data_IF_110885566667
#
_entry.id   IF_110885566667
#
_cell.length_a   1.000
_cell.length_b   1.000
_cell.length_c   1.000
_cell.angle_alpha   90.00
_cell.angle_beta   90.00
_cell.angle_gamma   90.00
#
_symmetry.space_group_name_H-M   'P 1'
#
loop_
_entity.id
_entity.type
_entity.pdbx_description
1 polymer ?
#
# COMPACT_ATOMS: atom_id res chain seq x y z
N UNK A 1 6.53 61.77 5.16
CA UNK A 1 6.85 60.55 5.59
C UNK A 1 7.73 59.00 4.64
N UNK A 2 8.85 58.92 4.66
CA UNK A 2 8.98 57.76 4.00
C UNK A 2 8.40 56.34 4.32
N UNK A 3 8.18 55.45 3.49
CA UNK A 3 7.56 54.06 3.11
C UNK A 3 8.75 53.76 3.87
N UNK A 4 8.33 52.48 4.80
CA UNK A 4 9.31 51.56 5.36
C UNK A 4 9.80 50.36 3.85
N UNK A 5 11.01 50.11 3.35
CA UNK A 5 11.04 49.36 2.20
C UNK A 5 10.11 47.93 2.89
N UNK A 6 8.78 47.44 1.78
CA UNK A 6 8.33 46.14 1.87
C UNK A 6 9.61 45.05 1.97
N UNK A 7 9.63 44.31 3.07
CA UNK A 7 10.21 43.28 3.45
C UNK A 7 10.05 42.33 2.23
N UNK A 8 10.77 41.81 0.93
CA UNK A 8 10.75 40.70 0.01
C UNK A 8 11.01 39.61 1.16
N UNK A 9 9.78 39.13 1.21
CA UNK A 9 9.59 37.09 1.68
C UNK A 9 9.99 36.51 1.56
N UNK A 10 10.06 36.43 -0.14
CA UNK A 10 10.72 35.56 -0.80
C UNK A 10 12.11 35.29 -0.92
N UNK A 11 13.05 36.73 -0.67
CA UNK A 11 14.45 36.55 -0.88
C UNK A 11 14.52 36.01 0.98
N UNK A 12 14.02 36.47 1.79
CA UNK A 12 14.41 36.15 3.32
C UNK A 12 14.28 35.03 3.47
N UNK A 13 13.38 33.99 3.07
CA UNK A 13 13.42 32.71 3.06
C UNK A 13 14.44 31.78 2.13
N UNK A 14 15.16 32.56 1.31
CA UNK A 14 16.23 32.02 0.59
C UNK A 14 17.12 31.90 1.34
N UNK A 15 17.80 33.29 1.85
CA UNK A 15 18.78 33.69 2.89
C UNK A 15 18.79 32.61 4.25
N UNK A 16 17.37 32.38 4.53
CA UNK A 16 17.17 31.49 5.90
C UNK A 16 17.79 29.75 5.72
N UNK A 17 17.18 29.91 4.50
CA UNK A 17 18.00 28.47 3.89
C UNK A 17 19.12 28.37 3.84
N UNK A 18 19.84 29.02 3.59
CA UNK A 18 21.50 29.02 3.38
C UNK A 18 22.04 29.73 4.58
N UNK A 19 21.48 30.17 5.67
CA UNK A 19 21.58 30.47 7.09
C UNK A 19 21.42 28.78 7.60
N UNK A 20 20.59 28.86 7.48
CA UNK A 20 20.37 27.16 7.70
C UNK A 20 21.44 25.77 7.63
N UNK A 21 21.73 26.23 6.30
CA UNK A 21 23.10 24.98 5.69
C UNK A 21 24.36 25.51 6.08
N UNK A 22 24.72 27.01 6.17
CA UNK A 22 26.09 27.19 6.74
C UNK A 22 26.32 27.54 8.22
N UNK A 23 25.28 27.58 9.14
CA UNK A 23 25.45 27.35 10.28
C UNK A 23 24.78 26.72 11.37
N UNK A 24 23.47 26.01 10.69
CA UNK A 24 22.44 25.05 11.43
C UNK A 24 21.79 26.22 13.05
N UNK A 25 22.12 27.67 12.11
CA UNK A 25 20.50 28.40 12.95
C UNK A 25 19.43 28.18 12.84
N UNK A 26 18.78 28.17 13.94
CA UNK A 26 17.21 28.72 13.69
C UNK A 26 16.77 29.75 13.88
N UNK A 27 15.66 29.59 13.28
CA UNK A 27 14.52 30.77 12.75
C UNK A 27 14.66 31.60 13.95
N UNK A 28 14.46 31.76 14.87
CA UNK A 28 14.33 32.94 16.07
C UNK A 28 15.66 33.25 16.46
N UNK A 29 16.65 32.96 16.44
CA UNK A 29 18.20 33.46 16.41
C UNK A 29 18.88 34.47 14.50
N UNK A 30 18.02 33.89 13.69
CA UNK A 30 18.61 34.51 12.56
C UNK A 30 17.52 35.08 12.38
N UNK A 31 16.33 35.20 12.90
CA UNK A 31 15.46 36.99 13.21
C UNK A 31 15.92 37.88 13.39
N UNK A 32 16.65 37.30 14.96
CA UNK A 32 17.19 38.79 15.61
C UNK A 32 18.60 38.84 15.10
N UNK A 33 19.30 38.35 14.58
CA UNK A 33 20.37 38.82 13.89
C UNK A 33 20.18 39.88 12.41
N UNK A 34 19.08 39.23 11.75
CA UNK A 34 18.16 40.23 10.81
C UNK A 34 17.46 41.57 11.15
N UNK A 35 17.47 41.84 12.54
CA UNK A 35 16.32 42.82 12.92
C UNK A 35 14.88 42.59 12.62
N UNK A 36 14.79 41.38 12.12
CA UNK A 36 13.21 41.18 11.64
C UNK A 36 12.30 40.39 12.94
N UNK A 37 11.00 40.86 12.87
CA UNK A 37 10.29 40.33 13.83
C UNK A 37 9.73 38.77 13.98
N UNK A 38 10.67 37.79 14.81
CA UNK A 38 9.92 37.01 14.73
C UNK A 38 8.72 36.41 14.82
N UNK A 39 7.49 36.86 15.00
CA UNK A 39 6.13 36.17 14.77
C UNK A 39 5.85 36.22 13.05
N UNK A 40 6.44 37.38 12.76
CA UNK A 40 5.88 37.98 11.36
C UNK A 40 6.88 36.94 10.32
N UNK A 41 8.28 36.60 11.14
CA UNK A 41 8.61 35.73 9.98
C UNK A 41 8.27 34.65 9.99
N UNK A 42 8.08 34.17 10.96
CA UNK A 42 7.37 32.51 11.17
C UNK A 42 6.33 32.34 10.74
N UNK A 43 5.38 33.36 10.19
CA UNK A 43 4.22 33.50 9.61
C UNK A 43 4.72 33.18 7.89
N UNK A 44 5.19 33.95 7.38
CA UNK A 44 6.29 33.83 6.14
C UNK A 44 6.75 32.64 5.97
N UNK A 45 7.50 32.51 6.76
CA UNK A 45 8.69 31.03 7.05
C UNK A 45 8.02 29.71 7.10
N UNK A 46 7.85 29.08 6.39
CA UNK A 46 7.58 27.39 6.97
C UNK A 46 9.02 26.67 7.27
N UNK A 47 9.15 26.76 8.52
CA UNK A 47 10.57 26.08 9.39
C UNK A 47 10.24 24.30 8.61
N UNK A 48 9.28 23.70 8.37
CA UNK A 48 9.59 22.23 8.01
C UNK A 48 10.05 22.20 6.79
N UNK A 49 9.26 23.53 6.12
CA UNK A 49 9.74 23.49 4.26
C UNK A 49 11.28 23.93 4.02
N UNK A 50 11.58 25.25 4.80
CA UNK A 50 13.20 25.22 5.01
C UNK A 50 14.10 24.27 4.95
N UNK A 51 14.13 23.35 6.35
CA UNK A 51 14.79 22.36 6.41
C UNK A 51 14.92 21.16 5.44
N UNK A 52 13.56 20.79 5.12
CA UNK A 52 13.59 19.55 3.73
C UNK A 52 14.54 20.65 2.49
N UNK A 53 14.36 22.14 2.19
CA UNK A 53 15.23 22.65 0.91
C UNK A 53 16.42 22.73 1.95
N UNK A 54 17.21 22.91 2.76
CA UNK A 54 18.08 22.58 3.46
C UNK A 54 19.18 21.05 2.91
N UNK A 55 18.30 20.23 3.40
CA UNK A 55 19.03 18.77 3.25
C UNK A 55 18.87 18.31 1.94
N UNK A 56 17.92 18.66 0.75
CA UNK A 56 17.85 18.54 -0.73
C UNK A 56 19.24 18.95 -1.54
N UNK A 57 19.92 20.15 -0.59
CA UNK A 57 20.55 20.19 -2.18
C UNK A 57 22.32 20.04 -1.56
N UNK A 58 22.40 19.38 -0.18
CA UNK A 58 23.22 18.49 0.08
C UNK A 58 23.46 17.12 -0.44
N UNK A 59 22.66 16.73 -1.34
CA UNK A 59 22.39 15.25 -2.22
C UNK A 59 22.74 15.57 -3.57
N UNK A 60 23.33 15.92 -4.23
CA UNK A 60 23.97 16.27 -5.68
C UNK A 60 25.02 14.63 -5.91
N UNK A 61 24.53 13.70 -5.26
CA UNK A 61 24.64 12.42 -5.73
C UNK A 61 23.62 11.71 -5.82
N UNK A 62 22.95 10.84 -6.98
CA UNK A 62 21.88 10.05 -7.30
C UNK A 62 20.37 10.98 -7.78
N UNK A 63 20.73 11.21 -8.97
CA UNK A 63 19.86 10.93 -10.28
C UNK A 63 18.18 10.91 -10.08
N UNK A 64 17.54 12.12 -10.32
CA UNK A 64 15.92 12.07 -10.90
C UNK A 64 15.95 13.17 -11.89
N UNK A 65 15.78 12.80 -13.65
CA UNK A 65 15.37 14.17 -13.87
C UNK A 65 14.11 14.36 -13.82
N UNK A 66 14.18 15.85 -13.44
CA UNK A 66 12.46 16.65 -13.06
C UNK A 66 11.18 15.89 -13.80
N UNK A 67 9.99 15.60 -13.22
CA UNK A 67 8.51 15.53 -14.00
C UNK A 67 8.40 16.54 -14.90
N UNK A 68 8.37 16.38 -15.69
CA UNK A 68 7.63 17.45 -16.78
C UNK A 68 5.97 17.71 -15.87
N UNK A 69 5.31 19.11 -16.36
CA UNK A 69 4.20 18.96 -14.90
C UNK A 69 3.01 18.52 -16.50
N UNK A 70 1.78 18.01 -15.47
CA UNK A 70 0.93 16.75 -16.32
C UNK A 70 0.50 17.60 -17.59
N UNK A 71 0.41 17.71 -18.61
CA UNK A 71 -0.55 17.71 -19.47
C UNK A 71 -1.19 17.47 -19.74
N UNK A 72 -2.80 17.63 -19.96
CA UNK A 72 -4.35 16.93 -19.58
C UNK A 72 -4.05 16.08 -20.72
N UNK A 73 -3.39 15.35 -21.65
CA UNK A 73 -3.51 15.16 -22.88
C UNK A 73 -2.60 13.43 -22.36
N UNK A 74 -3.11 12.63 -21.73
CA UNK A 74 -2.86 11.31 -21.64
C UNK A 74 -3.66 10.44 -21.99
N UNK A 75 -4.20 10.30 -22.91
CA UNK A 75 -4.70 8.97 -24.45
C UNK A 75 -3.20 8.25 -24.20
N UNK A 76 -3.92 6.89 -23.57
CA UNK A 76 -3.80 6.07 -23.51
C UNK A 76 -2.14 5.18 -23.95
N UNK A 77 -1.40 4.92 -23.29
CA UNK A 77 -0.15 4.58 -22.87
C UNK A 77 0.34 3.85 -21.61
N UNK A 78 -0.60 2.74 -21.70
CA UNK A 78 -0.69 1.82 -19.93
C UNK A 78 0.44 1.03 -20.56
N UNK A 79 0.79 0.91 -21.72
CA UNK A 79 1.92 -0.42 -21.86
C UNK A 79 3.17 0.43 -21.69
N UNK A 80 3.29 1.39 -21.59
CA UNK A 80 5.14 2.33 -21.18
C UNK A 80 5.33 2.40 -19.48
N UNK A 81 4.14 1.80 -19.02
CA UNK A 81 4.19 1.72 -17.09
C UNK A 81 4.60 0.32 -16.41
N UNK A 82 5.07 -0.67 -17.29
CA UNK A 82 4.84 -2.14 -17.08
C UNK A 82 5.97 -2.16 -15.83
N UNK A 83 6.26 -1.50 -15.53
CA UNK A 83 7.30 -2.03 -14.25
C UNK A 83 7.63 -0.58 -12.87
N UNK A 84 7.52 -0.77 -12.03
CA UNK A 84 7.61 0.35 -11.34
C UNK A 84 9.54 0.68 -10.67
N UNK A 85 9.34 1.70 -9.87
CA UNK A 85 11.16 2.15 -9.94
C UNK A 85 12.19 1.29 -9.37
N UNK A 86 11.51 -0.23 -8.86
CA UNK A 86 12.59 -1.40 -8.43
C UNK A 86 12.71 -2.10 -9.63
N UNK A 87 11.87 -1.99 -10.89
CA UNK A 87 12.39 -2.50 -11.77
C UNK A 87 13.61 -2.41 -12.17
N UNK A 88 14.64 -1.72 -12.28
CA UNK A 88 15.98 -1.45 -12.70
C UNK A 88 16.92 -2.32 -11.88
N UNK A 89 16.40 -3.15 -10.65
CA UNK A 89 17.16 -3.77 -9.73
C UNK A 89 17.30 -5.29 -10.42
N UNK A 90 15.99 -5.62 -11.21
CA UNK A 90 15.63 -7.00 -11.72
C UNK A 90 16.03 -7.13 -13.31
N UNK A 91 16.47 -8.18 -13.21
CA UNK A 91 16.71 -9.08 -14.85
C UNK A 91 15.73 -8.91 -15.68
N UNK A 92 15.90 -8.82 -17.06
CA UNK A 92 14.89 -8.88 -17.80
C UNK A 92 14.22 -9.88 -18.22
N UNK A 93 15.00 -11.01 -17.85
CA UNK A 93 14.86 -12.61 -17.65
C UNK A 93 13.41 -13.06 -16.64
N UNK A 94 14.03 -12.37 -15.37
CA UNK A 94 12.89 -12.32 -14.00
C UNK A 94 11.70 -11.88 -14.12
N UNK A 95 11.78 -10.73 -15.44
CA UNK A 95 10.12 -9.94 -15.41
C UNK A 95 9.21 -10.59 -16.09
N UNK A 96 9.91 -11.51 -17.37
CA UNK A 96 9.52 -12.21 -18.25
C UNK A 96 8.64 -13.68 -17.59
N UNK A 97 9.82 -14.02 -16.83
CA UNK A 97 8.61 -15.41 -15.66
C UNK A 97 7.77 -15.07 -14.96
N UNK A 98 8.49 -13.22 -14.46
CA UNK A 98 7.27 -13.13 -13.37
C UNK A 98 5.94 -12.42 -14.28
N UNK A 99 5.93 -12.49 -15.37
CA UNK A 99 4.68 -11.73 -15.95
C UNK A 99 3.64 -13.01 -16.19
N UNK A 100 4.52 -13.89 -16.63
CA UNK A 100 3.45 -15.47 -16.88
C UNK A 100 2.85 -15.70 -15.04
N UNK A 101 3.29 -15.59 -14.48
CA UNK A 101 2.90 -15.72 -13.04
C UNK A 101 1.70 -14.64 -12.29
N UNK A 102 0.86 -14.51 -13.68
CA UNK A 102 -0.36 -13.30 -13.43
C UNK A 102 -0.98 -13.49 -11.89
N UNK A 103 -1.75 -14.39 -11.86
CA UNK A 103 -2.93 -15.16 -11.24
C UNK A 103 -2.50 -15.69 -9.45
N UNK A 104 -3.23 -15.36 -8.74
CA UNK A 104 -2.59 -16.39 -7.43
C UNK A 104 -3.32 -17.76 -7.77
N UNK A 105 -4.32 -18.37 -8.36
CA UNK A 105 -4.11 -19.71 -8.84
C UNK A 105 -2.98 -20.36 -9.11
N UNK A 106 -2.32 -19.62 -10.53
CA UNK A 106 -1.21 -20.11 -11.18
C UNK A 106 -0.14 -20.38 -10.22
N UNK A 107 0.10 -19.50 -9.12
CA UNK A 107 1.39 -19.37 -8.50
C UNK A 107 0.67 -20.90 -7.19
N UNK A 108 -0.73 -20.92 -7.22
CA UNK A 108 -1.47 -22.22 -6.12
C UNK A 108 -1.08 -23.83 -7.04
N UNK A 109 -1.14 -23.44 -8.36
CA UNK A 109 -0.81 -24.49 -8.86
C UNK A 109 0.42 -24.43 -9.15
N UNK A 110 1.54 -23.88 -8.73
CA UNK A 110 2.97 -24.00 -9.41
C UNK A 110 3.09 -24.43 -8.07
N UNK A 111 2.80 -23.78 -6.99
CA UNK A 111 3.23 -24.68 -5.46
C UNK A 111 2.78 -25.80 -5.32
N UNK A 112 1.59 -26.71 -5.75
CA UNK A 112 1.59 -27.81 -5.72
C UNK A 112 2.20 -28.56 -6.88
N UNK A 113 2.89 -28.19 -7.83
CA UNK A 113 3.22 -28.84 -8.73
C UNK A 113 4.84 -29.34 -8.18
N UNK A 114 5.44 -28.16 -7.21
CA UNK A 114 6.07 -27.84 -6.83
C UNK A 114 6.47 -29.14 -5.82
N UNK A 115 5.40 -29.57 -5.39
CA UNK A 115 5.24 -30.31 -3.33
C UNK A 115 5.30 -31.37 -4.42
N UNK A 116 4.70 -32.35 -5.42
CA UNK A 116 5.16 -33.17 -5.95
C UNK A 116 6.21 -33.45 -6.45
N UNK A 117 7.12 -32.41 -7.25
CA UNK A 117 7.84 -32.92 -7.28
C UNK A 117 9.13 -33.01 -6.33
N UNK A 118 9.21 -32.21 -5.45
CA UNK A 118 10.01 -32.77 -4.13
C UNK A 118 9.78 -34.26 -3.49
N UNK A 119 8.10 -34.52 -3.11
CA UNK A 119 8.08 -35.77 -2.84
C UNK A 119 8.79 -36.42 -3.98
N UNK A 120 8.18 -36.76 -4.75
CA UNK A 120 8.78 -37.64 -5.76
C UNK A 120 10.58 -37.15 -5.87
N UNK A 121 11.57 -36.06 -5.56
CA UNK A 121 12.85 -36.87 -5.24
C UNK A 121 12.84 -37.02 -3.62
N UNK A 122 12.22 -36.71 -3.07
CA UNK A 122 12.22 -37.67 -1.78
C UNK A 122 12.41 -39.18 -1.92
N UNK A 123 10.81 -39.79 -2.37
CA UNK A 123 11.17 -41.26 -2.99
C UNK A 123 12.22 -41.96 -3.29
N UNK A 124 13.17 -41.25 -4.87
CA UNK A 124 14.08 -41.43 -5.42
C UNK A 124 15.32 -41.55 -4.44
N UNK A 125 15.24 -40.60 -3.44
CA UNK A 125 16.62 -40.30 -2.38
C UNK A 125 16.43 -41.74 -1.63
N UNK A 126 15.53 -41.81 -1.23
CA UNK A 126 15.03 -42.99 -0.11
C UNK A 126 15.81 -44.19 -0.70
N UNK A 127 15.04 -44.60 -2.46
CA UNK A 127 15.98 -45.64 -2.73
C UNK A 127 17.14 -45.91 -2.37
N UNK A 128 17.77 -44.90 -2.96
CA UNK A 128 19.49 -44.66 -3.34
C UNK A 128 19.84 -44.66 -1.65
N UNK A 129 19.06 -44.16 -0.47
CA UNK A 129 19.83 -44.48 1.10
C UNK A 129 19.88 -46.03 1.00
N UNK A 130 19.14 -46.56 1.00
CA UNK A 130 18.80 -47.89 1.12
C UNK A 130 19.68 -49.12 0.47
N UNK A 131 20.34 -48.42 -0.76
CA UNK A 131 20.97 -49.04 -1.60
C UNK A 131 22.76 -48.67 -1.27
N UNK A 132 22.62 -47.59 -0.61
CA UNK A 132 24.65 -47.19 0.01
C UNK A 132 24.92 -48.20 0.79
N UNK A 133 26.36 -48.39 0.91
CA UNK A 133 26.37 -48.73 1.77
C UNK A 133 27.94 -48.47 2.69
N UNK A 134 28.50 -47.11 2.51
CA UNK A 134 28.79 -46.37 2.79
C UNK A 134 28.37 -45.39 4.01
N UNK A 135 29.05 -45.02 5.10
CA UNK A 135 27.86 -44.78 6.36
C UNK A 135 27.94 -42.93 5.83
N UNK A 136 29.58 -42.76 5.48
CA UNK A 136 29.75 -41.01 5.40
C UNK A 136 28.67 -40.33 4.00
N UNK A 137 28.76 -41.44 3.41
CA UNK A 137 27.82 -40.77 1.79
C UNK A 137 26.20 -40.92 2.60
N UNK A 138 26.11 -42.00 3.04
CA UNK A 138 24.56 -42.33 3.49
C UNK A 138 24.13 -41.42 4.39
N UNK A 139 24.92 -40.78 5.46
CA UNK A 139 24.70 -39.38 6.75
C UNK A 139 24.49 -38.55 5.59
N UNK A 140 25.30 -38.15 4.31
CA UNK A 140 24.83 -36.77 3.60
C UNK A 140 23.50 -36.70 3.16
N UNK A 141 23.34 -37.67 2.43
CA UNK A 141 21.81 -37.89 1.77
C UNK A 141 20.75 -37.91 2.53
N UNK A 142 20.91 -38.37 3.53
CA UNK A 142 19.92 -38.11 5.17
C UNK A 142 19.72 -36.87 5.38
N UNK A 143 20.78 -36.04 5.36
CA UNK A 143 21.09 -34.68 5.77
C UNK A 143 20.39 -33.96 4.59
N UNK A 144 20.55 -34.00 3.44
CA UNK A 144 19.60 -33.77 1.86
C UNK A 144 18.02 -33.76 2.58
N UNK A 145 17.96 -34.98 2.98
CA UNK A 145 16.27 -35.37 2.79
C UNK A 145 15.79 -34.70 4.04
N UNK A 146 16.19 -34.36 5.32
CA UNK A 146 15.98 -33.00 6.40
C UNK A 146 15.71 -32.12 5.53
N UNK A 147 16.44 -31.59 4.69
CA UNK A 147 16.18 -30.39 4.42
C UNK A 147 14.95 -30.09 3.18
N UNK A 148 14.74 -31.18 2.45
CA UNK A 148 14.54 -31.26 1.48
C UNK A 148 12.94 -31.79 1.89
N UNK A 149 12.46 -32.23 3.23
CA UNK A 149 10.88 -32.41 4.22
C UNK A 149 11.09 -30.52 4.82
N UNK A 150 12.17 -30.31 4.91
CA UNK A 150 12.08 -28.36 5.51
C UNK A 150 11.13 -27.59 4.04
N UNK A 151 11.91 -27.57 2.83
CA UNK A 151 10.91 -26.96 1.86
C UNK A 151 9.60 -27.50 1.52
N UNK A 152 9.20 -29.09 2.10
CA UNK A 152 8.34 -29.68 1.64
C UNK A 152 6.94 -28.89 2.64
N UNK A 153 7.64 -28.44 4.26
CA UNK A 153 6.67 -28.10 4.95
C UNK A 153 6.38 -26.58 4.43
N UNK A 154 7.01 -25.65 4.42
CA UNK A 154 7.33 -24.43 3.42
C UNK A 154 6.59 -24.32 2.15
N UNK A 155 5.86 -25.32 1.49
CA UNK A 155 5.25 -25.46 0.21
C UNK A 155 3.93 -25.80 0.93
N UNK A 156 3.49 -26.62 1.71
CA UNK A 156 2.42 -27.02 2.49
C UNK A 156 1.84 -25.45 3.20
N UNK A 157 2.69 -25.03 4.08
CA UNK A 157 2.53 -23.93 4.67
C UNK A 157 1.84 -22.39 3.55
N UNK A 158 2.42 -22.06 2.66
CA UNK A 158 2.27 -21.56 1.27
C UNK A 158 1.12 -22.00 0.45
N UNK A 159 0.78 -23.31 0.52
CA UNK A 159 -0.43 -24.02 -0.07
C UNK A 159 -1.69 -23.64 0.44
N UNK A 160 -1.24 -23.52 1.79
CA UNK A 160 -2.62 -23.08 2.96
C UNK A 160 -2.95 -21.80 3.12
N UNK A 161 -1.59 -21.05 2.82
CA UNK A 161 -1.98 -19.49 2.59
C UNK A 161 -2.48 -18.88 1.55
N UNK A 162 -1.99 -19.44 0.56
CA UNK A 162 -2.65 -18.96 -0.80
C UNK A 162 -4.13 -19.47 -0.91
N UNK A 163 -4.41 -20.82 -0.66
CA UNK A 163 -5.96 -21.10 -0.55
C UNK A 163 -6.42 -20.58 0.23
N UNK A 164 -6.26 -20.20 1.24
CA UNK A 164 -7.29 -19.03 2.54
C UNK A 164 -7.34 -17.87 2.20
N UNK A 165 -6.25 -17.18 0.92
CA UNK A 165 -6.10 -15.99 0.83
C UNK A 165 -7.51 -15.48 -0.50
N UNK A 166 -7.05 -17.39 -1.81
CA UNK A 166 -8.56 -17.47 -2.78
C UNK A 166 -9.82 -17.42 -1.86
N UNK A 167 -9.87 -17.83 -0.97
CA UNK A 167 -11.33 -18.23 -0.15
C UNK A 167 -11.80 -16.91 0.43
N UNK A 168 -10.95 -16.27 1.11
CA UNK A 168 -11.41 -14.66 1.50
C UNK A 168 -11.72 -13.86 0.39
N UNK A 169 -10.75 -13.86 -0.24
CA UNK A 169 -11.05 -12.90 -1.69
C UNK A 169 -12.74 -13.37 -2.31
N UNK A 170 -13.04 -15.00 -2.44
CA UNK A 170 -14.25 -15.09 -3.14
C UNK A 170 -15.38 -14.68 -1.97
N UNK A 171 -15.25 -14.76 -0.64
CA UNK A 171 -16.24 -13.89 0.20
C UNK A 171 -16.28 -12.80 0.62
N UNK A 172 -15.52 -11.86 -0.17
CA UNK A 172 -15.33 -10.22 -0.28
C UNK A 172 -16.09 -10.02 -1.31
N UNK A 173 -15.86 -10.74 -2.77
CA UNK A 173 -16.84 -10.42 -4.06
C UNK A 173 -18.11 -11.13 -4.08
N UNK A 174 -18.47 -12.10 -3.37
CA UNK A 174 -19.96 -12.30 -2.58
C UNK A 174 -20.41 -11.31 -1.75
N UNK A 175 -19.86 -10.73 -1.00
CA UNK A 175 -20.18 -9.27 0.11
C UNK A 175 -20.40 -8.24 -0.85
N UNK A 176 -19.66 -8.04 -1.90
CA UNK A 176 -19.93 -7.17 -2.85
C UNK A 176 -20.91 -7.17 -3.97
N UNK A 177 -21.26 -8.34 -4.09
CA UNK A 177 -22.48 -8.29 -5.23
C UNK A 177 -23.69 -8.63 -4.11
N UNK A 178 -23.93 -9.33 -2.79
CA UNK A 178 -24.84 -8.86 -2.25
C UNK A 178 -25.11 -7.62 -2.05
N UNK A 179 -24.24 -6.52 -1.27
CA UNK A 179 -24.37 -4.94 -1.22
C UNK A 179 -25.08 -4.50 -1.97
N UNK A 180 -24.43 -4.84 -3.23
CA UNK A 180 -25.27 -4.04 -4.69
C UNK A 180 -26.28 -4.44 -4.69
N UNK A 181 -26.34 -5.94 -4.85
CA UNK A 181 -28.47 -6.22 -4.89
C UNK A 181 -29.15 -5.20 -3.96
N UNK A 182 -28.51 -5.13 -2.44
CA UNK A 182 -29.32 -4.79 -1.44
C UNK A 182 -29.53 -3.06 -1.78
N UNK A 183 -28.57 -2.25 -2.65
CA UNK A 183 -28.66 -0.67 -2.68
C UNK A 183 -29.62 -1.22 -4.09
N UNK A 184 -29.80 -1.82 -5.11
CA UNK A 184 -30.95 -1.57 -6.10
C UNK A 184 -32.01 -2.18 -5.66
N UNK A 185 -32.68 -2.63 -4.40
CA UNK A 185 -33.73 -3.20 -3.87
C UNK A 185 -34.12 -1.93 -3.75
N UNK A 186 -33.37 -1.36 -2.23
CA UNK A 186 -33.63 -0.14 -1.49
C UNK A 186 -33.78 1.17 -2.57
N UNK A 187 -33.44 1.33 -3.47
CA UNK A 187 -33.74 2.19 -4.88
C UNK A 187 -35.23 2.26 -5.48
N UNK A 188 -34.90 0.87 -5.84
CA UNK A 188 -36.39 -0.03 -6.32
C UNK A 188 -37.91 0.77 -5.22
N UNK A 189 -37.42 0.01 -4.40
CA UNK A 189 -38.43 0.53 -3.05
C UNK A 189 -38.57 1.71 -2.85
N UNK A 190 -37.42 2.87 -2.90
CA UNK A 190 -37.99 4.09 -2.51
C UNK A 190 -38.48 4.52 -3.97
N UNK A 191 -38.37 4.53 -5.02
CA UNK A 191 -39.17 4.65 -6.88
C UNK A 191 -40.59 4.53 -6.41
N UNK A 192 -40.66 3.25 -5.74
CA UNK A 192 -41.79 2.64 -5.82
C UNK A 192 -43.06 4.12 -4.51
N UNK A 193 -42.41 4.52 -3.08
CA UNK A 193 -42.73 4.91 -2.40
C UNK A 193 -42.63 6.44 -3.07
N UNK A 194 -41.86 6.88 -3.44
CA UNK A 194 -42.17 8.00 -4.55
C UNK A 194 -43.25 8.38 -5.21
N UNK A 195 -43.69 7.19 -6.01
CA UNK A 195 -44.90 7.37 -6.60
C UNK A 195 -46.22 6.83 -5.88
N UNK A 196 -46.37 6.74 -4.75
CA UNK A 196 -47.21 6.84 -4.13
C UNK A 196 -48.15 5.17 -4.32
N UNK A 197 -47.26 3.91 -4.51
CA UNK A 197 -47.63 3.01 -5.30
C UNK A 197 -47.15 1.62 -4.06
N UNK A 198 -46.50 2.47 -2.93
CA UNK A 198 -45.72 1.30 -1.69
C UNK A 198 -46.88 0.77 -1.00
N UNK A 199 -46.79 -0.10 -0.40
CA UNK A 199 -47.22 -0.28 0.74
C UNK A 199 -47.47 0.39 2.18
N UNK A 200 -48.58 1.04 2.70
CA UNK A 200 -48.74 2.18 3.58
C UNK A 200 -48.13 1.56 5.01
N UNK A 201 -46.97 1.79 5.69
CA UNK A 201 -46.48 1.24 6.30
C UNK A 201 -47.50 1.83 7.81
N UNK A 202 -48.52 1.66 8.10
CA UNK A 202 -48.85 1.88 9.57
C UNK A 202 -48.19 2.00 10.87
N UNK A 203 -47.64 2.51 11.23
CA UNK A 203 -46.60 2.42 12.58
C UNK A 203 -47.91 2.66 13.54
N UNK A 204 -47.74 1.28 13.94
CA UNK A 204 -48.38 1.30 15.07
C UNK A 204 -48.01 1.92 16.53
N UNK A 205 -48.05 3.10 16.66
CA UNK A 205 -47.25 3.42 18.16
C UNK A 205 -48.28 3.53 19.25
N UNK A 206 -48.12 2.51 20.20
CA UNK A 206 -48.73 2.58 21.25
C UNK A 206 -48.17 3.39 22.01
N UNK A 207 -48.75 4.61 22.01
CA UNK A 207 -48.41 5.78 22.72
C UNK A 207 -49.12 4.79 24.46
N UNK A 208 -48.14 4.63 25.12
CA UNK A 208 -48.62 3.82 26.27
C UNK A 208 -48.19 4.93 27.26
N UNK A 209 -48.70 6.13 27.94
CA UNK A 209 -49.13 6.62 29.01
C UNK A 209 -49.21 8.46 28.35
N UNK A 210 -50.76 8.64 28.32
CA UNK A 210 -51.38 9.67 28.84
C UNK A 210 -52.13 9.44 29.54
N UNK A 211 -51.55 9.88 31.04
CA UNK A 211 -52.31 10.06 31.93
C UNK A 211 -53.51 11.23 31.91
N UNK A 212 -55.05 10.74 31.91
CA UNK A 212 -55.67 11.91 31.74
C UNK A 212 -55.28 12.66 33.45
N UNK A 213 -54.77 14.01 33.13
CA UNK A 213 -55.07 15.18 34.12
C UNK A 213 -56.55 15.42 33.95
N UNK A 214 -57.33 14.68 34.81
CA UNK A 214 -58.87 15.45 34.98
C UNK A 214 -58.60 16.81 35.73
N UNK A 215 -59.20 17.06 35.29
CA UNK A 215 -59.22 18.81 35.98
C UNK A 215 -60.66 18.72 36.72
N UNK A 216 -60.33 19.24 37.79
CA UNK A 216 -61.78 19.56 39.05
C UNK A 216 -62.58 20.52 38.40
#
# INVERSE_FOLDING_TARGET
MSRTPSLDWEQAKIEYVEALKTTGIGLRAWCELKGINYNSARRNINQKQAKIMAKLVDNDQLCAPAKPAPTPDCAKNTNARSHGGYSEFLSKELFTCASQIQSLDSELLYARARLISVSQKWAEQEQIIQNETDSKTKHKLEQNQLKLTDVEDRLIARIESLTSTLTRLERHQLALKKDKLQIKLMEVTLDERKRGDGPEVVFNVNFAGRREAQMS
#
